data_IF_001509804741
#
_entry.id   IF_001509804741
#
_cell.length_a   1.000
_cell.length_b   1.000
_cell.length_c   1.000
_cell.angle_alpha   90.00
_cell.angle_beta   90.00
_cell.angle_gamma   90.00
#
_symmetry.space_group_name_H-M   'P 1'
#
loop_
_entity.id
_entity.type
_entity.pdbx_description
1 polymer ?
#
# COMPACT_ATOMS: atom_id res chain seq x y z
N UNK A 1 -11.63 -25.03 -4.33
CA UNK A 1 -10.20 -25.28 -4.96
C UNK A 1 -9.62 -24.24 -5.66
N UNK A 2 -8.79 -23.04 -5.86
CA UNK A 2 -8.94 -22.32 -6.84
C UNK A 2 -8.65 -22.54 -8.34
N UNK A 3 -9.36 -21.60 -8.83
CA UNK A 3 -9.42 -21.64 -10.21
C UNK A 3 -8.35 -21.09 -10.95
N UNK A 4 -8.35 -21.50 -12.52
CA UNK A 4 -7.16 -21.13 -13.11
C UNK A 4 -7.30 -19.46 -13.88
N UNK A 5 -8.72 -19.07 -13.46
CA UNK A 5 -9.04 -18.26 -14.18
C UNK A 5 -9.05 -16.89 -12.98
N UNK A 6 -9.14 -17.63 -11.53
CA UNK A 6 -9.28 -16.47 -10.47
C UNK A 6 -7.80 -16.04 -10.55
N UNK A 7 -6.71 -16.86 -10.70
CA UNK A 7 -5.05 -16.80 -10.77
C UNK A 7 -4.63 -15.57 -11.42
N UNK A 8 -5.31 -16.20 -12.70
CA UNK A 8 -5.23 -14.73 -13.99
C UNK A 8 -5.81 -13.80 -14.01
N UNK A 9 -6.87 -13.82 -13.45
CA UNK A 9 -7.84 -12.38 -13.20
C UNK A 9 -6.66 -11.40 -11.85
N UNK A 10 -7.00 -12.03 -10.60
CA UNK A 10 -6.05 -11.45 -9.57
C UNK A 10 -4.91 -10.91 -10.29
N UNK A 11 -4.46 -11.91 -11.03
CA UNK A 11 -2.30 -11.18 -11.79
C UNK A 11 -2.68 -9.89 -12.55
N UNK A 12 -3.81 -10.20 -13.13
CA UNK A 12 -4.06 -8.71 -14.13
C UNK A 12 -4.48 -7.67 -13.77
N UNK A 13 -5.18 -7.68 -12.82
CA UNK A 13 -5.66 -6.61 -11.56
C UNK A 13 -4.59 -6.02 -11.11
N UNK A 14 -3.55 -7.12 -9.92
CA UNK A 14 -2.92 -6.30 -9.40
C UNK A 14 -1.17 -6.22 -10.51
N UNK A 15 -1.29 -6.42 -11.62
CA UNK A 15 -0.72 -5.86 -12.95
C UNK A 15 -0.95 -4.21 -13.43
N UNK A 16 -1.92 -3.62 -13.40
CA UNK A 16 -3.11 -2.85 -13.48
C UNK A 16 -2.68 -1.89 -12.56
N UNK A 17 -2.16 -1.94 -11.13
CA UNK A 17 -2.61 -1.63 -9.80
C UNK A 17 -0.89 -1.05 -9.56
N UNK A 18 -0.15 -2.08 -10.33
CA UNK A 18 1.20 -2.01 -9.74
C UNK A 18 1.56 -0.71 -10.65
N UNK A 19 1.61 -0.71 -12.11
CA UNK A 19 1.59 0.07 -13.17
C UNK A 19 1.27 1.67 -13.39
N UNK A 20 0.45 1.83 -12.36
CA UNK A 20 -0.44 2.67 -11.86
C UNK A 20 0.26 3.87 -10.83
N UNK A 21 0.99 4.39 -11.27
CA UNK A 21 1.82 5.43 -9.93
C UNK A 21 0.96 5.48 -8.62
N UNK A 22 1.06 5.06 -7.37
CA UNK A 22 0.36 4.97 -5.82
C UNK A 22 1.55 5.49 -5.20
N UNK A 23 0.53 6.06 -3.84
CA UNK A 23 1.83 5.96 -2.58
C UNK A 23 2.47 5.34 -2.54
N UNK A 24 2.59 4.05 -2.37
CA UNK A 24 3.37 2.95 -2.17
C UNK A 24 4.98 3.75 -3.46
N UNK A 25 4.62 3.37 -4.57
CA UNK A 25 5.38 3.26 -5.34
C UNK A 25 6.14 5.20 -5.38
N UNK A 26 5.49 5.90 -5.19
CA UNK A 26 6.04 6.91 -5.17
C UNK A 26 6.94 7.11 -3.60
N UNK A 27 6.57 6.54 -2.47
CA UNK A 27 7.53 6.08 -1.30
C UNK A 27 8.71 5.55 -1.63
N UNK A 28 8.21 4.52 -2.25
CA UNK A 28 9.23 3.43 -2.62
C UNK A 28 10.52 4.21 -3.24
N UNK A 29 10.09 4.64 -4.37
CA UNK A 29 10.79 5.60 -5.48
C UNK A 29 11.48 6.61 -4.50
N UNK A 30 11.00 7.03 -3.60
CA UNK A 30 11.54 8.30 -3.45
C UNK A 30 12.87 7.97 -2.14
N UNK A 31 12.24 7.02 -1.31
CA UNK A 31 13.29 6.33 -0.46
C UNK A 31 14.51 5.73 -1.38
N UNK A 32 14.63 5.60 -2.46
CA UNK A 32 15.75 4.26 -3.18
C UNK A 32 16.10 5.40 -3.69
N UNK A 33 15.63 6.71 -4.06
CA UNK A 33 16.45 7.90 -5.08
C UNK A 33 17.07 8.55 -3.92
N UNK A 34 16.55 9.00 -2.58
CA UNK A 34 17.26 10.20 -1.70
C UNK A 34 17.67 9.37 -0.67
N UNK A 35 17.47 8.05 -0.45
CA UNK A 35 18.82 7.11 0.51
C UNK A 35 18.79 5.99 -0.06
N UNK A 36 18.82 5.61 -0.82
CA UNK A 36 19.71 4.17 -2.22
C UNK A 36 18.94 3.10 -1.50
N UNK A 37 19.30 2.08 -2.92
CA UNK A 37 18.89 0.95 -2.34
C UNK A 37 18.36 -0.03 -1.40
N UNK A 38 19.26 0.17 -0.55
CA UNK A 38 19.06 -0.49 1.27
C UNK A 38 17.78 0.06 1.70
N UNK A 39 17.58 1.18 1.78
CA UNK A 39 16.12 2.00 2.40
C UNK A 39 14.96 1.55 1.72
N UNK A 40 15.13 1.82 -0.08
CA UNK A 40 14.21 1.38 -0.92
C UNK A 40 13.89 0.04 -0.43
N UNK A 41 14.58 -1.22 -0.34
CA UNK A 41 14.44 -2.59 -0.08
C UNK A 41 13.78 -2.80 1.37
N UNK A 42 14.63 -2.01 2.52
CA UNK A 42 13.73 -2.51 3.80
C UNK A 42 11.96 -1.64 3.76
N UNK A 43 11.91 -0.03 3.12
CA UNK A 43 10.60 0.24 2.68
C UNK A 43 9.74 -0.76 1.94
N UNK A 44 10.40 -1.65 0.84
CA UNK A 44 9.77 -2.53 0.28
C UNK A 44 9.19 -3.63 1.26
N UNK A 45 9.94 -4.36 2.28
CA UNK A 45 9.59 -5.26 2.69
C UNK A 45 8.75 -4.44 4.03
N UNK A 46 8.49 -3.24 4.37
CA UNK A 46 7.17 -3.35 4.99
C UNK A 46 6.11 -3.00 4.26
N UNK A 47 5.98 -2.41 3.11
CA UNK A 47 4.77 -2.20 1.72
C UNK A 47 4.05 -3.88 1.70
N UNK A 48 5.40 -5.05 1.44
CA UNK A 48 4.71 -6.57 1.38
C UNK A 48 4.18 -6.71 2.40
N UNK A 49 4.57 -6.63 4.11
CA UNK A 49 4.29 -7.36 5.03
C UNK A 49 2.60 -6.47 5.19
N UNK A 50 2.08 -5.19 4.59
CA UNK A 50 0.79 -4.55 4.63
C UNK A 50 -0.07 -5.49 3.89
N UNK A 51 0.52 -5.80 2.87
CA UNK A 51 -0.06 -6.71 1.71
C UNK A 51 -0.23 -8.00 2.54
N UNK A 52 0.24 -8.62 3.22
CA UNK A 52 0.10 -9.93 3.62
C UNK A 52 -0.91 -9.44 4.66
N UNK A 53 -1.06 -8.33 5.34
CA UNK A 53 -2.21 -8.25 6.61
C UNK A 53 -3.38 -7.82 5.57
N UNK A 54 -3.48 -7.20 4.67
CA UNK A 54 -4.52 -7.37 4.19
C UNK A 54 -5.19 -8.46 3.53
N UNK A 55 -4.36 -9.33 2.98
CA UNK A 55 -4.63 -10.52 2.34
C UNK A 55 -5.10 -11.51 3.16
N UNK A 56 -4.79 -11.92 4.69
CA UNK A 56 -5.05 -12.70 6.11
C UNK A 56 -6.44 -11.79 6.35
N UNK A 57 -6.18 -10.68 6.38
CA UNK A 57 -8.01 -9.86 6.76
C UNK A 57 -8.66 -9.86 6.12
N UNK A 58 -8.58 -9.81 4.51
CA UNK A 58 -9.53 -10.26 3.51
C UNK A 58 -9.88 -12.01 3.55
N UNK A 59 -9.08 -12.75 3.52
CA UNK A 59 -9.26 -14.00 4.34
C UNK A 59 -10.25 -14.20 5.08
N UNK A 60 -10.05 -13.87 6.20
CA UNK A 60 -10.64 -13.90 7.55
C UNK A 60 -12.04 -12.71 7.47
N UNK A 61 -12.62 -12.11 6.18
CA UNK A 61 -13.70 -11.77 6.24
C UNK A 61 -13.45 -10.06 6.50
N UNK A 62 -12.80 -9.31 6.25
CA UNK A 62 -12.75 -7.96 5.99
C UNK A 62 -13.88 -7.59 5.11
N UNK A 63 -14.10 -8.32 4.41
CA UNK A 63 -15.26 -8.26 3.22
C UNK A 63 -16.69 -7.67 4.21
N UNK A 64 -16.69 -8.39 5.56
CA UNK A 64 -17.91 -8.78 6.05
C UNK A 64 -17.97 -7.41 7.44
N UNK A 65 -16.40 -7.02 7.33
CA UNK A 65 -16.87 -5.69 8.39
C UNK A 65 -16.81 -4.51 8.22
N UNK A 66 -16.15 -4.29 6.61
CA UNK A 66 -17.07 -3.45 6.04
C UNK A 66 -18.55 -3.39 5.39
N UNK A 67 -18.89 -4.27 5.32
CA UNK A 67 -20.49 -4.38 4.98
C UNK A 67 -21.48 -4.05 6.25
N UNK A 68 -20.53 -4.29 7.45
CA UNK A 68 -21.15 -4.39 9.08
C UNK A 68 -20.92 -2.94 9.24
N UNK A 69 -19.64 -2.38 8.88
CA UNK A 69 -19.93 -0.83 9.45
C UNK A 69 -19.08 0.00 8.64
N UNK A 70 -19.86 0.62 7.73
CA UNK A 70 -19.29 1.46 6.46
C UNK A 70 -18.57 2.78 6.99
N UNK A 71 -18.41 2.83 8.22
CA UNK A 71 -18.11 4.19 8.84
C UNK A 71 -16.55 3.78 8.73
N UNK A 72 -15.93 2.56 8.57
CA UNK A 72 -14.83 2.10 9.28
C UNK A 72 -14.01 2.64 7.66
N UNK A 73 -14.98 2.31 6.85
CA UNK A 73 -14.10 2.41 5.45
C UNK A 73 -13.85 3.37 4.89
N UNK A 74 -14.96 4.87 5.29
CA UNK A 74 -14.87 5.81 4.95
C UNK A 74 -13.77 6.48 5.85
N UNK A 75 -13.75 6.10 6.96
CA UNK A 75 -12.58 6.55 8.36
C UNK A 75 -11.27 6.14 7.19
N UNK A 76 -10.95 4.88 6.53
CA UNK A 76 -9.70 4.87 5.90
C UNK A 76 -9.57 5.44 4.97
N UNK A 77 -10.40 5.54 4.01
CA UNK A 77 -10.32 6.36 3.06
C UNK A 77 -10.06 7.92 3.43
N UNK A 78 -10.57 8.54 4.51
CA UNK A 78 -10.18 10.08 4.82
C UNK A 78 -8.80 9.80 5.44
N UNK A 79 -8.64 8.96 6.23
CA UNK A 79 -6.99 8.86 6.70
C UNK A 79 -6.15 8.59 5.60
N UNK A 80 -6.27 7.60 4.85
CA UNK A 80 -5.45 7.46 3.71
C UNK A 80 -4.79 8.59 2.69
N UNK A 81 -6.29 9.51 2.68
CA UNK A 81 -6.42 10.72 2.17
C UNK A 81 -5.93 11.63 2.56
N UNK A 82 -5.94 12.34 3.92
CA UNK A 82 -5.07 13.29 4.59
C UNK A 82 -3.19 12.44 4.89
N UNK A 83 -3.37 11.29 4.76
CA UNK A 83 -2.14 11.11 4.96
C UNK A 83 -0.91 11.31 3.49
N UNK A 84 -1.95 11.21 2.58
CA UNK A 84 -1.42 11.11 1.29
C UNK A 84 -1.17 12.80 0.74
N UNK A 85 -1.89 13.48 1.21
CA UNK A 85 -1.72 14.80 1.04
C UNK A 85 -0.89 15.25 2.02
N UNK A 86 -0.34 15.09 3.30
CA UNK A 86 1.01 15.07 4.00
C UNK A 86 2.13 14.76 3.28
N UNK A 87 2.13 13.51 2.34
CA UNK A 87 3.04 13.16 1.70
C UNK A 87 3.36 13.46 0.51
N UNK A 88 2.00 14.45 -0.06
CA UNK A 88 2.78 15.53 -1.27
C UNK A 88 2.99 16.73 -0.85
N UNK A 89 2.17 16.85 0.11
CA UNK A 89 3.29 18.25 0.83
C UNK A 89 4.79 18.34 1.31
N UNK A 90 4.84 17.16 1.89
CA UNK A 90 6.54 16.79 2.23
C UNK A 90 7.06 16.88 0.81
N UNK A 91 6.68 15.93 -0.27
CA UNK A 91 7.27 16.06 -1.52
C UNK A 91 7.81 17.06 -1.72
N UNK A 92 6.88 18.61 -2.42
CA UNK A 92 6.53 19.45 -2.87
C UNK A 92 7.48 20.46 -1.99
N UNK A 93 7.76 20.51 -0.84
CA UNK A 93 8.62 21.23 0.51
C UNK A 93 9.91 20.55 0.47
N UNK A 94 10.17 19.33 -0.13
CA UNK A 94 11.57 18.65 -0.31
C UNK A 94 12.58 19.33 -1.55
N UNK A 95 11.55 20.12 -2.71
CA UNK A 95 12.47 20.31 -3.66
C UNK A 95 13.06 21.82 -3.60
N UNK A 96 13.04 22.03 -2.72
CA UNK A 96 14.13 23.37 -2.30
C UNK A 96 15.31 22.75 -2.04
N UNK A 97 15.32 21.47 -1.70
CA UNK A 97 16.50 21.06 -1.40
C UNK A 97 16.99 19.05 -2.36
N UNK A 98 15.61 18.99 -2.90
CA UNK A 98 15.83 17.37 -3.47
C UNK A 98 17.00 17.56 -4.85
N UNK A 99 18.25 18.38 -5.15
CA UNK A 99 19.06 18.88 -5.63
C UNK A 99 20.47 19.15 -4.86
N UNK A 100 20.05 19.54 -3.54
CA UNK A 100 21.30 19.59 -2.33
C UNK A 100 21.82 17.80 -2.03
N UNK A 101 22.58 17.23 -2.30
CA UNK A 101 22.37 16.19 -0.95
C UNK A 101 22.62 17.00 0.25
N UNK A 102 21.79 17.44 1.01
CA UNK A 102 21.79 17.59 2.19
C UNK A 102 21.83 16.27 2.76
N UNK A 103 22.66 15.79 3.10
CA UNK A 103 22.80 14.51 4.26
C UNK A 103 21.75 14.06 4.81
N UNK A 104 19.81 13.96 4.08
CA UNK A 104 19.27 13.68 4.84
C UNK A 104 19.85 12.47 5.74
N UNK A 105 19.61 12.63 7.15
CA UNK A 105 19.82 11.77 8.08
C UNK A 105 19.38 10.42 7.82
N UNK A 106 20.06 9.18 7.68
CA UNK A 106 19.61 8.28 6.96
C UNK A 106 18.68 7.66 8.01
N UNK A 107 17.17 7.97 7.66
CA UNK A 107 15.78 6.96 8.20
C UNK A 107 16.31 5.52 9.10
N UNK A 108 16.22 5.48 10.22
CA UNK A 108 16.64 3.91 10.47
C UNK A 108 16.12 2.73 9.93
N UNK A 109 16.27 1.76 9.94
CA UNK A 109 15.72 0.65 8.97
C UNK A 109 14.30 0.30 9.71
N UNK A 110 14.06 0.72 11.27
CA UNK A 110 12.59 0.50 11.83
C UNK A 110 11.67 1.34 11.08
N UNK A 111 12.22 2.53 11.04
CA UNK A 111 11.43 3.99 10.46
C UNK A 111 10.98 3.46 9.10
N UNK A 112 12.11 3.21 8.27
CA UNK A 112 11.90 2.79 6.98
C UNK A 112 10.70 1.44 6.92
N UNK A 113 10.97 0.79 7.27
CA UNK A 113 9.64 -0.47 7.29
C UNK A 113 8.57 0.10 8.01
N UNK A 114 8.33 1.04 8.94
CA UNK A 114 7.22 1.29 9.20
C UNK A 114 6.70 2.28 8.66
N UNK A 115 7.25 3.10 7.97
CA UNK A 115 6.91 3.99 6.99
C UNK A 115 6.15 3.32 5.69
N UNK A 116 6.72 2.43 5.16
CA UNK A 116 6.48 1.15 4.09
C UNK A 116 5.27 0.61 4.58
N UNK A 117 5.21 -0.24 5.75
CA UNK A 117 3.78 -0.25 6.51
C UNK A 117 2.64 0.43 6.79
N UNK A 118 2.73 1.45 7.11
CA UNK A 118 1.65 2.57 6.75
C UNK A 118 1.17 3.17 5.69
N UNK A 119 2.21 3.59 4.73
CA UNK A 119 1.78 3.61 3.82
C UNK A 119 0.67 2.58 3.22
N UNK A 120 1.24 1.69 2.81
CA UNK A 120 0.57 0.23 2.86
C UNK A 120 -0.79 0.25 3.53
N UNK A 121 -1.11 0.25 4.72
CA UNK A 121 -2.22 -0.18 5.29
C UNK A 121 -3.08 0.96 5.26
N UNK A 122 -2.29 2.32 4.98
CA UNK A 122 -3.24 3.14 4.74
C UNK A 122 -3.64 3.75 3.13
N UNK A 123 -2.96 2.69 2.54
CA UNK A 123 -3.35 3.29 0.86
C UNK A 123 -4.67 3.06 0.52
N UNK A 124 -5.55 3.81 0.27
CA UNK A 124 -7.18 3.76 -0.18
C UNK A 124 -7.16 2.55 -1.80
N UNK A 125 -5.90 3.08 -2.36
CA UNK A 125 -6.14 2.12 -3.51
C UNK A 125 -6.14 0.38 -3.42
N UNK A 126 -5.07 0.12 -2.34
CA UNK A 126 -5.06 -1.50 -1.64
C UNK A 126 -6.34 -1.84 -1.34
N UNK A 127 -6.88 -0.98 -0.19
CA UNK A 127 -7.80 -1.48 0.32
C UNK A 127 -9.10 -1.88 -0.28
N UNK A 128 -9.31 -0.77 -1.68
CA UNK A 128 -10.26 -0.80 -2.46
C UNK A 128 -10.18 -2.52 -3.09
N UNK A 129 -9.04 -2.60 -3.68
CA UNK A 129 -8.43 -3.55 -4.11
C UNK A 129 -9.15 -5.02 -3.09
N UNK A 130 -8.45 -5.14 -2.62
CA UNK A 130 -8.70 -6.06 -1.33
C UNK A 130 -10.35 -6.38 -1.29
N UNK A 131 -11.24 -5.57 -1.12
CA UNK A 131 -12.51 -5.39 -0.53
C UNK A 131 -13.42 -6.00 -1.87
N UNK A 132 -13.06 -5.28 -2.91
CA UNK A 132 -13.85 -5.51 -4.36
C UNK A 132 -13.22 -6.48 -5.56
N UNK A 133 -12.41 -6.81 -5.22
CA UNK A 133 -11.49 -7.36 -6.34
C UNK A 133 -11.68 -8.90 -6.32
N UNK A 134 -10.91 -9.15 -4.81
CA UNK A 134 -10.32 -10.58 -4.33
C UNK A 134 -11.61 -11.19 -4.12
N UNK A 135 -12.61 -10.83 -3.54
CA UNK A 135 -13.90 -11.46 -3.22
C UNK A 135 -14.38 -12.09 -4.39
N UNK A 136 -13.96 -11.57 -5.71
CA UNK A 136 -14.86 -11.78 -6.89
C UNK A 136 -14.42 -12.82 -7.73
N UNK A 137 -12.91 -13.15 -7.27
CA UNK A 137 -12.00 -14.24 -7.65
C UNK A 137 -12.00 -15.11 -6.68
N UNK A 138 -13.17 -15.36 -5.68
CA UNK A 138 -13.39 -16.57 -4.87
C UNK A 138 -14.03 -17.22 -4.60
N UNK A 139 -14.43 -18.53 -4.99
CA UNK A 139 -15.74 -19.30 -4.92
C UNK A 139 -16.23 -18.87 -3.57
N UNK A 140 -17.22 -18.69 -2.56
CA UNK A 140 -17.37 -18.86 -1.54
C UNK A 140 -18.51 -20.11 -1.28
N UNK A 141 -18.23 -20.72 -2.36
CA UNK A 141 -18.97 -22.73 -1.89
C UNK A 141 -17.34 -23.69 -1.85
N UNK A 142 -16.40 -23.05 -1.74
CA UNK A 142 -15.21 -23.20 -1.98
C UNK A 142 -14.63 -23.73 0.14
N UNK A 143 -15.39 -22.96 0.98
CA UNK A 143 -15.34 -22.64 1.93
C UNK A 143 -14.91 -21.45 2.70
#
# INVERSE_FOLDING_TARGET
>A
MVSWSAVFGVFAVALVLVLTPGPNMIYLVSRSISQGRRAGMVSLVGVAVGFLVYLTATNLGLAAVFTAVPALYIAVKLAGAVYLGWLAVQALRGTASAFEATALQQDSNRRLFTMGLVTNLLNPKIAIMYISVIPQFVDPAAG
#
